data_IF_208203619552
#
_entry.id   IF_208203619552
#
_cell.length_a   1.000
_cell.length_b   1.000
_cell.length_c   1.000
_cell.angle_alpha   90.00
_cell.angle_beta   90.00
_cell.angle_gamma   90.00
#
_symmetry.space_group_name_H-M   'P 1'
#
loop_
_entity.id
_entity.type
_entity.pdbx_description
1 polymer ?
#
# COMPACT_ATOMS: atom_id res chain seq x y z
N UNK A 1 -21.08 -0.26 11.42
CA UNK A 1 -20.70 0.10 9.87
C UNK A 1 -21.40 0.87 8.93
N UNK A 2 -22.47 0.00 8.25
CA UNK A 2 -23.43 1.35 7.09
C UNK A 2 -24.42 2.06 8.43
N UNK A 3 -24.66 1.69 9.37
CA UNK A 3 -25.52 3.10 10.18
C UNK A 3 -24.53 3.98 10.34
N UNK A 4 -22.76 3.92 10.67
CA UNK A 4 -21.86 4.38 11.56
C UNK A 4 -21.54 5.21 10.41
N UNK A 5 -21.34 4.97 8.93
CA UNK A 5 -20.80 5.12 8.02
C UNK A 5 -21.21 4.76 7.04
N UNK A 6 -22.30 5.28 6.50
CA UNK A 6 -23.18 5.17 5.16
C UNK A 6 -22.44 5.05 3.81
N UNK A 7 -21.72 6.59 3.71
CA UNK A 7 -20.99 6.30 2.03
C UNK A 7 -20.22 5.52 2.15
N UNK A 8 -19.14 5.15 3.04
CA UNK A 8 -18.22 4.85 2.98
C UNK A 8 -18.48 3.05 2.40
N UNK A 9 -19.66 2.27 3.64
CA UNK A 9 -20.27 1.39 3.38
C UNK A 9 -20.85 0.42 2.62
N UNK A 10 -21.73 1.92 1.97
CA UNK A 10 -22.97 1.81 0.84
C UNK A 10 -23.02 0.09 0.21
N UNK A 11 -21.30 -0.13 -0.33
CA UNK A 11 -21.64 -1.42 -1.33
C UNK A 11 -21.38 -2.60 -0.26
N UNK A 12 -21.37 -2.37 0.99
CA UNK A 12 -20.97 -3.48 1.84
C UNK A 12 -22.12 -4.46 1.79
N UNK A 13 -22.36 -5.17 1.35
CA UNK A 13 -23.45 -6.32 1.39
C UNK A 13 -23.20 -7.42 2.76
N UNK A 14 -23.98 -7.74 3.19
CA UNK A 14 -24.18 -9.13 4.19
C UNK A 14 -23.88 -10.24 3.78
N UNK A 15 -24.02 -10.48 2.23
CA UNK A 15 -23.66 -12.07 2.08
C UNK A 15 -21.85 -11.39 1.58
N UNK A 16 -21.42 -10.54 1.56
CA UNK A 16 -19.82 -10.44 1.38
C UNK A 16 -19.52 -10.52 3.07
N UNK A 17 -19.73 -9.99 3.64
CA UNK A 17 -19.90 -10.15 5.30
C UNK A 17 -19.51 -11.88 5.59
N UNK A 18 -20.85 -12.39 5.07
CA UNK A 18 -20.82 -13.82 5.73
C UNK A 18 -20.23 -14.78 4.83
N UNK A 19 -19.12 -14.52 3.95
CA UNK A 19 -18.61 -15.03 3.43
C UNK A 19 -16.76 -14.94 4.12
N UNK A 20 -16.66 -13.54 4.91
CA UNK A 20 -15.69 -13.79 5.79
C UNK A 20 -15.53 -14.25 7.12
N UNK A 21 -17.09 -14.35 7.45
CA UNK A 21 -16.36 -15.36 8.87
C UNK A 21 -16.94 -16.95 8.74
N UNK A 22 -16.42 -17.34 9.15
CA UNK A 22 -16.44 -19.62 9.49
C UNK A 22 -17.98 -19.60 9.40
N UNK A 23 -18.15 -20.58 9.10
CA UNK A 23 -19.56 -21.40 9.16
C UNK A 23 -19.59 -22.18 10.43
N UNK A 24 -18.22 -22.71 11.43
CA UNK A 24 -18.27 -23.01 12.36
C UNK A 24 -18.23 -22.27 13.85
N UNK A 25 -18.47 -20.74 13.48
CA UNK A 25 -18.27 -19.93 14.76
C UNK A 25 -18.06 -18.41 14.17
N UNK A 26 -17.80 -17.59 15.34
CA UNK A 26 -17.56 -16.16 15.25
C UNK A 26 -16.02 -16.03 15.11
N UNK A 27 -15.20 -16.50 14.48
CA UNK A 27 -13.81 -16.37 13.81
C UNK A 27 -13.88 -15.95 12.09
N UNK A 28 -12.59 -15.66 11.63
CA UNK A 28 -12.95 -15.26 10.70
C UNK A 28 -13.04 -16.87 9.93
N UNK A 29 -13.29 -16.82 8.36
CA UNK A 29 -12.81 -17.67 7.82
C UNK A 29 -11.31 -18.10 7.55
N UNK A 30 -11.27 -19.15 7.62
CA UNK A 30 -9.31 -19.71 6.77
C UNK A 30 -9.07 -18.91 5.43
N UNK A 31 -10.27 -18.81 4.25
CA UNK A 31 -9.61 -18.14 3.15
C UNK A 31 -9.55 -16.39 3.29
N UNK A 32 -10.53 -15.68 4.40
CA UNK A 32 -10.44 -14.35 5.10
C UNK A 32 -8.79 -14.33 5.72
N UNK A 33 -8.20 -14.91 6.69
CA UNK A 33 -7.43 -14.93 7.15
C UNK A 33 -6.02 -14.88 6.01
N UNK A 34 -6.08 -16.18 5.57
CA UNK A 34 -5.23 -16.19 4.56
C UNK A 34 -4.86 -15.06 3.72
N UNK A 35 -6.12 -14.14 2.61
CA UNK A 35 -6.30 -13.12 2.49
C UNK A 35 -5.57 -11.94 3.33
N UNK A 36 -5.57 -11.65 4.25
CA UNK A 36 -5.08 -11.12 5.10
C UNK A 36 -3.71 -10.81 5.30
N UNK A 37 -3.28 -12.55 5.47
CA UNK A 37 -1.66 -12.71 5.56
C UNK A 37 -1.30 -12.03 4.33
N UNK A 38 -1.87 -12.40 2.85
CA UNK A 38 -1.07 -11.60 1.93
C UNK A 38 -0.47 -10.75 1.58
N UNK A 39 -1.35 -9.73 2.73
CA UNK A 39 -0.93 -8.29 2.18
C UNK A 39 -1.50 -7.72 0.70
N UNK A 40 -2.43 -8.69 0.03
CA UNK A 40 -2.06 -7.98 -1.75
C UNK A 40 -2.94 -6.95 -1.95
N UNK A 41 -4.03 -6.30 -0.94
CA UNK A 41 -5.21 -5.11 -0.99
C UNK A 41 -4.39 -4.06 -0.91
N UNK A 42 -4.69 -3.25 -1.83
CA UNK A 42 -3.60 -1.93 -1.49
C UNK A 42 -4.82 -1.45 -0.54
N UNK A 43 -3.63 -0.16 0.15
CA UNK A 43 -4.59 0.43 1.47
C UNK A 43 -5.58 1.56 0.88
N UNK A 44 -6.52 1.55 1.53
CA UNK A 44 -8.08 1.91 1.36
C UNK A 44 -8.39 2.03 -0.05
N UNK A 45 -8.31 1.02 -0.44
CA UNK A 45 -8.57 0.95 -2.17
C UNK A 45 -9.51 -0.37 -2.15
N UNK A 46 -9.52 -0.85 -1.35
CA UNK A 46 -10.21 -2.27 -1.49
C UNK A 46 -9.80 -3.15 -2.87
N UNK A 47 -9.24 -3.00 -3.60
CA UNK A 47 -8.48 -3.40 -4.96
C UNK A 47 -7.27 -4.35 -4.24
N UNK A 48 -7.57 -5.74 -5.03
CA UNK A 48 -5.75 -6.21 -5.27
C UNK A 48 -4.77 -5.56 -5.98
N UNK A 49 -3.68 -4.83 -5.50
CA UNK A 49 -2.83 -4.04 -6.35
C UNK A 49 -2.09 -5.19 -7.53
N UNK A 50 -1.75 -4.18 -9.11
CA UNK A 50 -1.52 -5.10 -10.00
C UNK A 50 0.05 -5.48 -9.62
N UNK A 51 0.71 -5.60 -8.70
CA UNK A 51 2.05 -6.31 -8.03
C UNK A 51 2.00 -7.58 -7.22
N UNK A 52 0.75 -7.91 -7.10
CA UNK A 52 0.07 -8.94 -6.29
C UNK A 52 0.48 -10.22 -7.05
N UNK A 53 0.20 -10.62 -8.34
CA UNK A 53 0.95 -11.39 -8.95
C UNK A 53 2.56 -11.56 -9.08
N UNK A 54 2.51 -10.71 -8.94
CA UNK A 54 4.62 -10.87 -9.02
C UNK A 54 5.08 -10.53 -7.33
N UNK A 55 5.25 -11.40 -6.82
CA UNK A 55 5.67 -11.06 -6.03
C UNK A 55 7.16 -11.03 -5.41
N UNK A 56 7.89 -11.30 -6.53
CA UNK A 56 9.43 -11.38 -6.57
C UNK A 56 9.77 -9.67 -6.44
N UNK A 57 8.86 -9.06 -6.98
CA UNK A 57 9.30 -7.98 -7.26
C UNK A 57 8.54 -7.03 -6.34
N UNK A 58 7.41 -7.51 -5.13
CA UNK A 58 7.10 -6.79 -4.07
C UNK A 58 8.16 -7.17 -2.82
N UNK A 59 9.02 -8.09 -2.28
CA UNK A 59 9.60 -8.79 -2.00
C UNK A 59 11.10 -7.75 -2.05
N UNK A 60 11.89 -7.80 -3.41
CA UNK A 60 12.79 -7.14 -3.78
C UNK A 60 12.86 -5.25 -3.10
N UNK A 61 11.43 -4.83 -4.00
CA UNK A 61 11.39 -3.67 -3.78
C UNK A 61 10.96 -2.84 -1.88
N UNK A 62 10.57 -3.81 -1.51
CA UNK A 62 10.50 -3.55 0.35
C UNK A 62 11.88 -4.23 0.80
N UNK A 63 12.52 -5.13 0.20
CA UNK A 63 13.91 -5.17 0.13
C UNK A 63 14.48 -3.98 0.79
N UNK A 64 14.91 -3.15 -0.71
CA UNK A 64 15.84 -1.99 -1.10
C UNK A 64 15.37 -1.09 -0.05
N UNK A 65 14.09 -0.51 -0.03
CA UNK A 65 13.59 0.08 0.52
C UNK A 65 14.15 -0.01 2.55
N UNK A 66 13.99 -1.03 2.93
CA UNK A 66 14.17 -1.22 4.16
C UNK A 66 16.11 -0.87 4.53
N UNK A 67 16.54 -1.35 3.40
CA UNK A 67 17.76 -1.41 3.30
C UNK A 67 18.56 0.55 3.36
N UNK A 68 17.79 1.01 2.87
CA UNK A 68 17.93 2.66 2.35
C UNK A 68 17.38 3.14 3.91
N UNK A 69 16.41 2.82 4.53
CA UNK A 69 15.72 3.51 5.18
C UNK A 69 16.91 2.60 6.91
N UNK A 70 17.27 1.67 6.92
CA UNK A 70 18.31 0.89 7.50
C UNK A 70 19.92 1.99 7.64
N UNK A 71 20.00 2.37 6.37
CA UNK A 71 21.46 3.21 6.42
C UNK A 71 21.24 5.12 6.74
N UNK A 72 19.91 5.23 7.14
CA UNK A 72 19.64 6.52 7.94
C UNK A 72 18.95 7.07 6.13
N UNK A 73 19.13 6.55 5.60
CA UNK A 73 18.29 7.22 4.17
C UNK A 73 17.07 7.61 4.17
N UNK A 74 16.20 8.65 4.35
CA UNK A 74 14.53 9.11 4.52
C UNK A 74 14.20 8.29 2.93
N UNK A 75 13.14 7.32 3.11
CA UNK A 75 12.48 6.78 1.83
C UNK A 75 11.22 7.87 2.19
N UNK A 76 11.37 9.21 0.98
CA UNK A 76 10.05 9.60 0.34
C UNK A 76 9.77 9.08 -0.95
N UNK A 77 8.34 9.51 -1.44
CA UNK A 77 7.85 9.13 -2.88
C UNK A 77 8.24 8.88 -3.53
N UNK A 78 9.45 9.81 -3.77
CA UNK A 78 10.06 9.94 -4.89
C UNK A 78 11.25 8.70 -5.00
N UNK A 79 11.76 8.78 -4.32
CA UNK A 79 12.79 7.46 -3.84
C UNK A 79 12.16 5.88 -3.95
N UNK A 80 11.09 6.09 -3.13
CA UNK A 80 10.17 4.62 -3.36
C UNK A 80 9.40 4.70 -5.05
N UNK A 81 9.04 5.81 -5.73
CA UNK A 81 9.08 5.35 -6.90
C UNK A 81 9.72 5.13 -8.14
N UNK A 82 11.22 5.97 -8.03
CA UNK A 82 12.62 5.43 -8.44
C UNK A 82 12.10 3.79 -8.50
N UNK A 83 12.80 3.24 -7.11
CA UNK A 83 12.81 1.81 -6.82
C UNK A 83 11.76 1.12 -7.34
N UNK A 84 10.59 1.34 -7.38
CA UNK A 84 9.42 0.57 -8.31
C UNK A 84 9.42 0.30 -9.46
N UNK A 85 9.74 1.54 -10.17
CA UNK A 85 9.41 1.80 -11.41
C UNK A 85 10.70 1.06 -11.71
N UNK A 86 12.57 1.70 -11.52
CA UNK A 86 13.39 0.68 -11.29
C UNK A 86 13.44 -1.19 -11.60
N UNK A 87 13.20 -1.94 -10.41
CA UNK A 87 12.80 -3.02 -10.43
C UNK A 87 11.54 -3.41 -11.20
N UNK A 88 10.29 -2.61 -11.65
CA UNK A 88 9.69 -3.32 -12.27
C UNK A 88 10.07 -3.46 -14.08
N UNK A 89 10.99 -2.84 -14.25
CA UNK A 89 11.63 -2.61 -15.78
C UNK A 89 12.55 -3.01 -16.29
N UNK A 90 13.34 -3.99 -14.86
CA UNK A 90 14.35 -4.76 -14.50
C UNK A 90 13.57 -6.67 -14.80
N UNK A 91 12.40 -6.55 -13.95
CA UNK A 91 11.86 -7.77 -14.00
C UNK A 91 10.47 -8.48 -14.76
N UNK A 92 10.08 -6.84 -14.90
CA UNK A 92 8.14 -7.43 -16.16
C UNK A 92 7.99 -5.39 -16.38
N UNK A 93 9.09 -5.19 -17.17
CA UNK A 93 8.83 -3.96 -18.19
C UNK A 93 7.34 -4.00 -18.77
N UNK A 94 6.75 -5.20 -19.24
CA UNK A 94 5.20 -5.21 -19.78
C UNK A 94 4.44 -4.30 -19.48
N UNK A 95 4.23 -4.38 -17.99
CA UNK A 95 3.59 -3.87 -16.46
C UNK A 95 3.29 -2.44 -17.15
N UNK A 96 4.57 -1.42 -17.41
CA UNK A 96 4.81 -0.32 -17.77
C UNK A 96 4.53 0.38 -19.09
N UNK A 97 4.58 -0.96 -19.98
CA UNK A 97 4.64 -0.67 -21.40
C UNK A 97 3.28 -0.77 -21.97
N UNK A 98 2.20 -1.67 -21.13
CA UNK A 98 0.40 -1.71 -21.91
C UNK A 98 0.05 -0.40 -21.72
N UNK A 99 0.61 0.79 -20.83
CA UNK A 99 -0.04 2.03 -20.47
C UNK A 99 -1.23 1.72 -19.35
N UNK A 100 -2.04 0.11 -19.26
CA UNK A 100 -2.97 0.85 -18.27
C UNK A 100 -2.48 0.46 -16.65
N UNK A 101 -1.22 0.72 -16.33
CA UNK A 101 -0.79 1.01 -15.39
C UNK A 101 0.53 2.04 -15.19
N UNK A 102 0.37 3.63 -14.44
CA UNK A 102 1.33 4.08 -14.07
C UNK A 102 1.49 3.83 -12.66
N UNK A 103 3.10 4.30 -12.04
CA UNK A 103 3.38 4.16 -10.57
C UNK A 103 3.17 5.39 -10.81
N UNK A 104 2.56 6.20 -9.91
CA UNK A 104 1.52 7.11 -9.48
C UNK A 104 1.81 7.56 -8.21
N UNK A 105 2.24 8.73 -7.62
CA UNK A 105 2.26 8.79 -6.11
C UNK A 105 1.27 8.38 -5.63
N UNK A 106 0.06 8.01 -5.83
CA UNK A 106 -1.04 7.95 -5.06
C UNK A 106 -0.47 6.12 -4.84
N UNK A 107 -0.45 5.86 -6.07
CA UNK A 107 -0.22 4.08 -5.86
C UNK A 107 1.23 3.60 -5.35
N UNK A 108 1.94 4.58 -5.13
CA UNK A 108 3.13 4.16 -4.26
C UNK A 108 2.56 4.60 -2.79
N UNK A 109 2.16 5.82 -2.30
CA UNK A 109 1.50 5.52 -0.99
C UNK A 109 0.63 4.67 -0.67
N UNK A 110 -0.26 3.97 -1.05
CA UNK A 110 -1.25 3.02 -1.14
C UNK A 110 -0.62 1.42 -0.81
N UNK A 111 0.96 1.52 -1.79
CA UNK A 111 1.71 -0.02 -1.87
C UNK A 111 2.66 0.75 -0.80
N UNK A 112 2.98 1.60 0.02
CA UNK A 112 4.12 1.48 1.11
C UNK A 112 3.15 1.53 2.34
N UNK A 113 1.74 1.62 2.56
CA UNK A 113 1.29 1.63 3.47
C UNK A 113 0.61 0.09 3.43
N UNK A 114 0.00 -1.08 2.32
CA UNK A 114 -0.43 -2.02 2.70
C UNK A 114 0.67 -2.89 2.69
N UNK A 115 2.12 -2.65 2.60
CA UNK A 115 3.32 -3.77 2.06
C UNK A 115 4.02 -3.65 3.28
N UNK A 116 4.42 -2.14 3.88
CA UNK A 116 5.47 -1.98 4.83
C UNK A 116 4.72 -1.04 6.19
N UNK A 117 3.25 -1.21 6.41
CA UNK A 117 2.47 -0.24 7.14
C UNK A 117 3.26 1.07 7.31
N UNK A 118 3.90 1.52 6.15
CA UNK A 118 4.77 2.95 6.23
C UNK A 118 3.66 4.17 5.67
N UNK A 119 3.63 5.37 6.66
CA UNK A 119 2.84 6.28 6.11
C UNK A 119 3.56 7.85 5.71
N UNK A 120 3.31 7.94 4.72
CA UNK A 120 4.19 9.27 3.85
C UNK A 120 4.30 10.78 4.97
N UNK A 121 5.40 10.89 5.98
CA UNK A 121 5.09 11.99 6.59
C UNK A 121 4.75 13.02 5.65
N UNK A 122 4.21 14.08 6.04
CA UNK A 122 3.48 15.66 5.62
C UNK A 122 4.69 16.66 5.86
N UNK A 123 5.63 17.15 5.30
CA UNK A 123 6.74 17.52 5.80
C UNK A 123 5.68 18.97 6.65
N UNK A 124 6.51 19.48 7.83
CA UNK A 124 5.94 19.96 8.83
C UNK A 124 6.10 21.26 8.35
N UNK A 125 4.94 22.39 7.92
CA UNK A 125 5.26 23.44 7.53
C UNK A 125 5.69 24.58 8.50
N UNK A 126 5.71 24.30 10.21
CA UNK A 126 6.40 25.14 10.77
C UNK A 126 7.83 25.58 10.07
N UNK A 127 7.93 26.79 9.38
CA UNK A 127 9.32 27.30 9.27
C UNK A 127 9.52 28.25 11.21
N UNK A 128 10.79 27.63 11.51
CA UNK A 128 10.78 28.41 12.58
C UNK A 128 10.99 29.63 12.30
N UNK A 129 10.10 30.25 13.15
CA UNK A 129 10.03 31.86 13.08
C UNK A 129 11.74 32.15 13.45
N UNK A 130 12.31 32.68 12.76
CA UNK A 130 13.56 33.14 13.16
C UNK A 130 13.36 34.47 13.66
N UNK A 131 13.77 34.40 15.14
CA UNK A 131 13.01 35.85 15.97
C UNK A 131 14.14 37.15 15.37
N UNK A 132 13.42 38.28 14.75
CA UNK A 132 14.17 39.65 14.53
C UNK A 132 14.96 40.16 14.63
N UNK A 133 15.53 39.87 15.84
CA UNK A 133 17.46 39.45 15.94
C UNK A 133 18.56 38.59 15.42
N UNK A 134 18.80 38.37 14.69
CA UNK A 134 20.02 37.91 13.67
C UNK A 134 20.81 38.99 13.66
#
# INVERSE_FOLDING_TARGET
LQKDHPSLFAKLHRGTVFKWISKKGKKWSKKTVENVARRSVLARTGRVGILSPHREIVEEVTSQLKDLRLSGVPVNILVARSILIAVIKERQPELLDRGDFFCSESYVRDFLESTLDWSVRKGTRAAAHIPDNA
#
